data_IF_898893079601
#
_entry.id   IF_898893079601
#
_cell.length_a   1.000
_cell.length_b   1.000
_cell.length_c   1.000
_cell.angle_alpha   90.00
_cell.angle_beta   90.00
_cell.angle_gamma   90.00
#
_symmetry.space_group_name_H-M   'P 1'
#
loop_
_entity.id
_entity.type
_entity.pdbx_description
1 polymer ?
#
# COMPACT_ATOMS: atom_id res chain seq x y z
N UNK A 1 5.37 4.56 -16.67
CA UNK A 1 5.41 4.41 -15.15
C UNK A 1 5.04 5.65 -14.15
N UNK A 2 3.97 5.25 -13.35
CA UNK A 2 3.73 6.62 -12.88
C UNK A 2 4.71 7.88 -12.35
N UNK A 3 4.58 9.23 -12.67
CA UNK A 3 5.45 9.76 -13.00
C UNK A 3 5.82 10.63 -11.10
N UNK A 4 5.00 10.85 -10.77
CA UNK A 4 4.59 10.97 -9.21
C UNK A 4 5.86 10.16 -8.26
N UNK A 5 5.61 9.06 -8.45
CA UNK A 5 6.58 8.14 -7.71
C UNK A 5 7.50 7.02 -7.85
N UNK A 6 7.94 7.04 -9.69
CA UNK A 6 8.45 6.35 -10.50
C UNK A 6 7.96 4.51 -10.00
N UNK A 7 7.20 4.69 -9.99
CA UNK A 7 6.72 2.88 -9.78
C UNK A 7 5.62 3.02 -10.76
N UNK A 8 5.32 1.65 -11.12
CA UNK A 8 4.41 1.07 -12.21
C UNK A 8 3.03 1.70 -11.70
N UNK A 9 2.38 1.94 -13.03
CA UNK A 9 1.32 2.96 -12.61
C UNK A 9 -0.10 1.43 -12.78
N UNK A 10 -1.26 1.74 -13.08
CA UNK A 10 -2.25 0.62 -13.24
C UNK A 10 -2.24 0.35 -14.35
N UNK A 11 -1.77 0.58 -15.26
CA UNK A 11 -2.10 0.54 -16.60
C UNK A 11 -0.79 -0.30 -16.82
N UNK A 12 0.30 -0.48 -16.30
CA UNK A 12 1.15 -2.02 -16.60
C UNK A 12 0.64 -2.98 -15.86
N UNK A 13 0.08 -2.42 -14.41
CA UNK A 13 -0.85 -4.06 -14.36
C UNK A 13 -1.85 -4.88 -15.68
N UNK A 14 -2.47 -4.17 -15.86
CA UNK A 14 -4.00 -4.35 -16.78
C UNK A 14 -2.62 -4.79 -17.99
N UNK A 15 -1.71 -4.13 -18.55
CA UNK A 15 -1.03 -4.41 -19.79
C UNK A 15 -0.29 -6.31 -19.75
N UNK A 16 0.25 -6.04 -18.37
CA UNK A 16 0.73 -7.16 -18.17
C UNK A 16 0.39 -8.29 -16.83
N UNK A 17 -1.08 -8.61 -17.14
CA UNK A 17 -1.59 -9.27 -16.05
C UNK A 17 -1.15 -10.96 -15.75
N UNK A 18 -1.13 -11.20 -16.99
CA UNK A 18 -0.85 -12.49 -17.70
C UNK A 18 0.56 -12.89 -16.70
N UNK A 19 1.67 -11.80 -17.33
CA UNK A 19 2.65 -12.93 -16.93
C UNK A 19 2.88 -12.68 -15.17
N UNK A 20 1.73 -11.56 -14.67
CA UNK A 20 2.00 -11.55 -12.80
C UNK A 20 0.83 -12.28 -12.28
N UNK A 21 0.41 -13.56 -13.04
CA UNK A 21 -0.67 -14.59 -12.65
C UNK A 21 0.10 -15.82 -11.60
N UNK A 22 1.38 -15.63 -11.89
CA UNK A 22 2.51 -16.59 -11.33
C UNK A 22 2.60 -15.97 -9.76
N UNK A 23 2.31 -15.07 -9.81
CA UNK A 23 2.81 -14.60 -8.22
C UNK A 23 2.44 -14.93 -7.01
N UNK A 24 2.80 -15.21 -5.87
CA UNK A 24 2.45 -15.88 -5.12
C UNK A 24 1.59 -15.23 -3.92
N UNK A 25 2.16 -14.09 -3.90
CA UNK A 25 1.90 -13.02 -2.51
C UNK A 25 1.17 -12.15 -3.24
N UNK A 26 0.31 -11.20 -2.77
CA UNK A 26 -0.23 -10.12 -2.83
C UNK A 26 -0.86 -9.42 -1.86
N UNK A 27 -0.20 -8.48 -1.52
CA UNK A 27 -0.91 -6.95 -0.54
C UNK A 27 -1.27 -6.21 -1.36
N UNK A 28 -2.21 -5.46 -0.71
CA UNK A 28 -2.97 -4.13 -0.66
C UNK A 28 -2.40 -3.14 0.32
N UNK A 29 -1.82 -2.19 -0.28
CA UNK A 29 -1.78 -1.11 0.66
C UNK A 29 -2.28 0.49 0.56
N UNK A 30 -2.60 0.80 1.51
CA UNK A 30 -3.10 2.28 1.45
C UNK A 30 -2.40 3.29 2.59
N UNK A 31 -2.53 4.39 2.24
CA UNK A 31 -2.08 5.40 3.07
C UNK A 31 -2.71 5.66 4.15
N UNK A 32 -3.08 5.50 5.41
CA UNK A 32 -3.89 6.15 6.57
C UNK A 32 -4.08 7.52 6.25
N UNK A 33 -5.82 8.43 6.59
CA UNK A 33 -5.71 9.69 6.45
C UNK A 33 -4.81 10.18 5.36
N UNK A 34 -4.76 9.66 4.11
CA UNK A 34 -3.99 10.44 3.16
C UNK A 34 -5.23 12.33 3.06
N UNK A 35 -6.41 11.63 2.61
CA UNK A 35 -7.06 12.67 2.52
C UNK A 35 -6.88 13.86 3.22
N UNK A 36 -6.99 13.56 4.98
CA UNK A 36 -6.62 14.54 6.00
C UNK A 36 -5.27 15.53 5.86
N UNK A 37 -4.00 14.54 5.19
CA UNK A 37 -3.02 15.19 4.93
C UNK A 37 -2.95 16.01 3.92
N UNK A 38 -3.53 16.04 2.79
CA UNK A 38 -3.69 17.21 1.63
C UNK A 38 -4.83 18.17 2.05
N UNK A 39 -5.64 18.16 2.61
CA UNK A 39 -6.49 18.75 3.24
C UNK A 39 -5.67 20.06 4.49
N UNK A 40 -4.86 19.45 5.59
CA UNK A 40 -4.23 20.49 6.49
C UNK A 40 -2.58 20.82 6.08
N UNK A 41 -2.21 19.99 5.13
CA UNK A 41 -0.64 20.40 4.59
C UNK A 41 -0.91 20.60 3.76
N UNK A 42 -1.88 20.66 2.45
CA UNK A 42 -1.29 20.56 0.68
C UNK A 42 -0.98 19.45 0.37
N UNK A 43 -1.61 20.11 -1.11
CA UNK A 43 -1.28 19.00 -2.03
C UNK A 43 0.31 18.33 -2.38
N UNK A 44 0.93 19.55 -2.08
CA UNK A 44 2.54 19.16 -2.73
C UNK A 44 3.48 18.35 -1.18
N UNK A 45 2.65 18.68 -0.09
CA UNK A 45 3.00 17.85 0.71
C UNK A 45 2.48 16.28 0.79
N UNK A 46 0.88 16.22 -0.18
CA UNK A 46 0.76 14.92 -0.11
C UNK A 46 1.42 14.11 -1.12
N UNK A 47 1.82 14.57 -1.99
CA UNK A 47 2.64 14.12 -2.85
C UNK A 47 4.30 13.78 -2.45
N UNK A 48 4.99 14.84 -1.70
CA UNK A 48 6.08 14.54 -0.84
C UNK A 48 5.97 12.99 0.14
N UNK A 49 4.66 13.05 1.15
CA UNK A 49 4.38 11.75 0.99
C UNK A 49 4.15 10.51 0.79
N UNK A 50 3.35 10.55 -0.24
CA UNK A 50 3.51 9.41 -1.45
C UNK A 50 5.14 8.82 -1.56
N UNK A 51 6.01 10.00 -2.27
CA UNK A 51 6.91 9.41 -2.99
C UNK A 51 7.94 8.85 -1.59
N UNK A 52 7.89 9.86 -0.21
CA UNK A 52 8.86 9.12 0.72
C UNK A 52 7.85 7.59 0.98
N UNK A 53 6.71 7.50 1.16
CA UNK A 53 6.32 5.65 1.44
C UNK A 53 6.89 5.09 0.31
N UNK A 54 6.29 5.43 -1.11
CA UNK A 54 7.31 4.64 -2.24
C UNK A 54 9.03 4.39 -1.75
N UNK A 55 9.65 5.32 -1.33
CA UNK A 55 10.62 4.74 -0.96
C UNK A 55 10.88 3.76 -0.03
N UNK A 56 10.35 4.06 0.97
CA UNK A 56 10.29 3.12 2.11
C UNK A 56 10.06 1.78 1.95
N UNK A 57 8.39 1.13 0.80
CA UNK A 57 8.25 0.17 0.49
C UNK A 57 9.57 -0.43 -0.06
N UNK A 58 10.45 0.09 -1.15
CA UNK A 58 11.01 0.40 -2.17
C UNK A 58 12.19 -0.38 -1.46
N UNK A 59 12.67 0.43 0.23
CA UNK A 59 13.46 -0.54 0.67
C UNK A 59 13.85 -1.52 1.95
N UNK A 60 12.61 -1.81 1.10
CA UNK A 60 12.10 -3.41 2.30
C UNK A 60 11.65 -4.42 1.00
N UNK A 61 11.59 -4.50 -0.28
CA UNK A 61 11.47 -5.39 -1.25
C UNK A 61 12.46 -5.46 -1.98
N UNK A 62 12.59 -6.47 -2.79
CA UNK A 62 13.74 -7.11 -4.31
C UNK A 62 13.23 -6.54 -5.07
N UNK A 63 14.53 -6.53 -6.29
CA UNK A 63 13.99 -6.42 -7.56
C UNK A 63 13.04 -7.43 -8.49
N UNK A 64 12.66 -8.64 -7.85
CA UNK A 64 11.85 -9.91 -8.15
C UNK A 64 10.52 -9.23 -7.73
N UNK A 65 10.05 -8.09 -6.62
CA UNK A 65 9.22 -8.19 -6.70
C UNK A 65 8.49 -6.81 -7.29
N UNK A 66 7.03 -6.93 -7.42
CA UNK A 66 6.77 -5.80 -7.76
C UNK A 66 5.54 -4.69 -7.32
N UNK A 67 6.01 -3.81 -7.64
CA UNK A 67 5.24 -2.63 -6.68
C UNK A 67 4.53 -1.86 -8.12
N UNK A 68 3.20 -1.71 -7.52
CA UNK A 68 2.53 -0.96 -9.02
C UNK A 68 1.13 0.10 -8.28
N UNK A 69 1.47 1.52 -8.40
CA UNK A 69 0.52 2.31 -7.89
C UNK A 69 -0.76 2.10 -8.49
N UNK A 70 -1.79 1.76 -7.71
CA UNK A 70 -3.28 0.75 -8.35
C UNK A 70 -4.34 1.75 -8.28
N UNK A 71 -3.92 3.58 -7.11
CA UNK A 71 -4.66 4.15 -6.94
C UNK A 71 -4.08 5.64 -6.50
N UNK A 72 -5.02 6.96 -6.10
CA UNK A 72 -4.34 7.77 -5.73
C UNK A 72 -3.40 7.61 -4.52
N UNK A 73 -3.63 6.90 -3.51
CA UNK A 73 -2.83 7.07 -2.19
C UNK A 73 -3.20 4.79 -2.33
N UNK A 74 -3.35 4.37 -3.08
CA UNK A 74 -3.38 2.69 -3.03
C UNK A 74 -2.45 2.51 -3.36
N UNK A 75 -1.63 1.51 -3.53
CA UNK A 75 -0.59 0.28 -4.30
C UNK A 75 -0.41 -0.74 -4.19
N UNK A 76 -0.70 -1.91 -4.95
CA UNK A 76 -0.34 -2.81 -5.48
C UNK A 76 0.86 -3.79 -5.26
N UNK A 77 1.00 -4.71 -4.35
CA UNK A 77 2.54 -5.10 -4.09
C UNK A 77 2.04 -6.62 -4.33
N UNK A 78 3.29 -7.06 -4.93
CA UNK A 78 3.37 -8.68 -5.74
C UNK A 78 4.72 -9.12 -5.32
N UNK A 79 4.62 -10.43 -4.87
CA UNK A 79 5.95 -11.14 -4.78
C UNK A 79 5.54 -12.43 -4.93
N UNK A 80 6.71 -12.95 -5.51
CA UNK A 80 7.35 -14.37 -6.05
C UNK A 80 6.90 -15.58 -4.41
N UNK A 81 6.91 -16.66 -4.88
CA UNK A 81 6.60 -17.62 -3.85
C UNK A 81 7.87 -17.43 -2.83
N UNK A 82 7.29 -17.53 -1.54
CA UNK A 82 8.45 -17.22 -0.25
C UNK A 82 7.69 -17.56 1.15
N UNK A 83 8.67 -17.83 2.09
CA UNK A 83 7.51 -18.59 3.07
C UNK A 83 6.61 -17.82 3.58
N UNK A 84 5.47 -17.95 4.17
CA UNK A 84 4.67 -16.69 4.64
C UNK A 84 4.86 -16.27 6.17
N UNK A 85 5.50 -16.59 6.38
CA UNK A 85 6.44 -16.38 7.77
C UNK A 85 6.89 -14.72 7.34
N UNK A 86 7.98 -15.17 5.88
CA UNK A 86 8.66 -14.44 5.61
C UNK A 86 7.39 -13.07 5.26
N UNK A 87 6.36 -13.41 4.10
CA UNK A 87 5.40 -12.02 4.01
C UNK A 87 5.18 -11.50 4.70
N UNK A 88 4.23 -12.34 5.82
CA UNK A 88 4.20 -11.35 6.90
C UNK A 88 5.09 -10.53 7.60
N UNK A 89 6.45 -10.74 7.95
CA UNK A 89 7.89 -9.52 8.12
C UNK A 89 7.94 -8.65 6.87
N UNK A 90 7.50 -8.91 5.71
CA UNK A 90 7.55 -7.87 4.94
C UNK A 90 6.46 -7.05 5.02
N UNK A 91 5.38 -7.17 5.66
CA UNK A 91 4.27 -6.42 6.02
C UNK A 91 4.84 -5.57 7.04
N UNK A 92 5.19 -6.35 7.76
CA UNK A 92 5.96 -5.52 9.19
C UNK A 92 6.46 -4.73 9.16
N UNK A 93 7.30 -4.95 8.15
CA UNK A 93 8.89 -3.90 7.85
C UNK A 93 8.33 -2.33 7.35
N UNK A 94 7.38 -3.00 6.48
CA UNK A 94 7.25 -1.92 5.91
C UNK A 94 6.27 -1.12 6.23
N UNK A 95 5.03 -1.53 7.37
CA UNK A 95 4.81 -1.04 8.31
C UNK A 95 5.90 0.28 9.37
N UNK A 96 6.73 -0.48 9.55
CA UNK A 96 7.67 0.20 10.28
C UNK A 96 8.73 1.19 9.52
N UNK A 97 8.82 1.04 8.69
CA UNK A 97 9.50 1.54 7.33
C UNK A 97 8.93 3.29 7.08
N UNK A 98 7.61 2.79 7.42
CA UNK A 98 6.71 4.34 6.83
C UNK A 98 6.42 4.95 8.08
N UNK A 99 6.15 4.36 9.43
CA UNK A 99 5.93 5.03 10.71
C UNK A 99 7.50 5.87 11.04
N UNK A 100 8.81 5.60 10.49
CA UNK A 100 9.57 6.13 10.66
C UNK A 100 10.30 7.53 9.40
N UNK A 101 9.06 7.28 8.82
CA UNK A 101 9.17 8.83 8.15
C UNK A 101 8.67 9.86 8.20
N UNK A 102 9.61 10.72 8.76
CA UNK A 102 9.71 12.21 9.14
C UNK A 102 9.86 13.24 7.64
N UNK A 103 8.84 14.64 8.17
CA UNK A 103 8.45 15.21 6.71
C UNK A 103 9.19 16.33 7.50
N UNK A 104 10.33 16.90 6.96
CA UNK A 104 10.72 18.09 8.24
C UNK A 104 10.02 19.14 8.18
N UNK A 105 9.18 20.06 7.29
CA UNK A 105 8.48 20.64 7.74
C UNK A 105 7.44 20.80 8.26
N UNK A 106 6.81 19.16 8.84
CA UNK A 106 5.84 18.86 9.69
C UNK A 106 6.48 17.91 10.76
N UNK A 107 7.44 18.14 11.42
CA UNK A 107 7.79 17.22 12.21
C UNK A 107 6.31 16.65 12.95
N UNK A 108 5.72 16.80 13.26
CA UNK A 108 4.41 16.78 13.81
C UNK A 108 3.89 15.65 12.92
N UNK A 109 3.95 15.14 12.34
CA UNK A 109 3.13 14.55 10.97
C UNK A 109 3.32 13.20 11.34
N UNK A 110 2.60 12.43 11.74
CA UNK A 110 3.07 10.80 11.46
C UNK A 110 2.12 10.05 10.48
N UNK A 111 3.24 9.16 9.72
CA UNK A 111 2.66 8.38 8.48
C UNK A 111 2.29 6.80 8.66
N UNK A 112 1.36 6.26 8.53
CA UNK A 112 1.32 5.03 8.61
C UNK A 112 0.39 4.51 7.34
N UNK A 113 0.50 2.77 7.26
CA UNK A 113 -0.42 2.65 6.26
C UNK A 113 -1.28 1.15 6.39
N UNK A 114 -2.20 1.16 5.79
CA UNK A 114 -3.21 -0.49 6.80
C UNK A 114 -2.55 -0.75 5.17
N UNK A 115 -2.37 -2.37 5.64
CA UNK A 115 -2.01 -3.87 4.36
C UNK A 115 -3.07 -4.63 4.54
N UNK A 116 -3.86 -4.99 3.87
CA UNK A 116 -3.84 -6.44 3.18
C UNK A 116 -2.95 -7.92 2.62
N UNK A 117 -2.74 -8.30 3.04
CA UNK A 117 -2.00 -9.58 2.53
C UNK A 117 -2.46 -11.20 2.42
N UNK A 118 -2.26 -11.91 1.35
CA UNK A 118 -2.56 -12.83 1.11
C UNK A 118 -1.75 -13.75 0.11
N UNK A 119 -1.75 -15.09 0.43
CA UNK A 119 -0.85 -15.78 -0.27
C UNK A 119 -1.59 -17.07 -1.00
N UNK A 120 -0.73 -17.59 -1.96
CA UNK A 120 -1.48 -18.71 -2.33
C UNK A 120 -2.98 -18.40 -3.66
N UNK A 121 -3.47 -17.58 -3.57
CA UNK A 121 -4.64 -17.29 -3.88
C UNK A 121 -4.48 -17.25 -5.50
N UNK A 122 -5.26 -17.62 -6.09
CA UNK A 122 -5.60 -17.84 -7.46
C UNK A 122 -6.89 -17.58 -8.15
N UNK A 123 -7.14 -17.04 -9.34
CA UNK A 123 -6.22 -16.33 -9.97
C UNK A 123 -5.93 -14.86 -9.34
N UNK A 124 -5.19 -14.14 -9.32
CA UNK A 124 -5.08 -12.81 -9.32
C UNK A 124 -6.02 -12.32 -8.92
N UNK A 125 -7.08 -11.92 -9.78
CA UNK A 125 -7.78 -11.31 -9.27
C UNK A 125 -8.98 -11.10 -8.09
N UNK A 126 -8.91 -12.53 -7.31
CA UNK A 126 -9.18 -13.21 -6.55
C UNK A 126 -8.20 -13.01 -5.19
N UNK A 127 -7.30 -12.70 -5.54
CA UNK A 127 -6.52 -12.44 -4.63
C UNK A 127 -5.96 -11.48 -4.14
N UNK A 128 -6.69 -10.32 -5.15
CA UNK A 128 -6.49 -8.57 -5.33
C UNK A 128 -7.78 -8.22 -4.42
N UNK A 129 -8.92 -9.26 -4.49
CA UNK A 129 -10.13 -9.16 -3.92
C UNK A 129 -9.94 -9.05 -2.42
N UNK A 130 -9.38 -10.49 -2.08
CA UNK A 130 -9.29 -10.50 -0.59
C UNK A 130 -8.38 -9.61 -0.19
N UNK A 131 -6.80 -9.60 -0.85
CA UNK A 131 -6.05 -8.64 -0.02
C UNK A 131 -7.04 -7.53 0.50
N UNK A 132 -7.56 -6.88 -0.66
CA UNK A 132 -8.25 -5.35 -0.79
C UNK A 132 -8.91 -5.34 0.79
N UNK A 133 -10.08 -6.42 0.83
CA UNK A 133 -10.81 -6.72 2.07
C UNK A 133 -10.47 -6.71 3.44
N UNK A 134 -9.20 -7.42 3.20
CA UNK A 134 -8.12 -7.44 4.56
C UNK A 134 -7.51 -5.77 4.92
N UNK A 135 -6.85 -5.31 3.88
CA UNK A 135 -6.54 -3.97 3.88
C UNK A 135 -7.61 -3.11 4.59
N UNK A 136 -8.74 -3.21 4.12
CA UNK A 136 -9.98 -2.76 4.50
C UNK A 136 -10.15 -2.67 6.14
N UNK A 137 -10.48 -4.28 6.47
CA UNK A 137 -10.69 -4.39 8.31
C UNK A 137 -9.13 -3.78 8.75
N UNK A 138 -8.01 -3.75 8.26
CA UNK A 138 -6.88 -3.37 9.16
C UNK A 138 -6.93 -1.68 8.97
N UNK A 139 -7.61 -1.00 8.32
CA UNK A 139 -7.71 0.26 8.23
C UNK A 139 -9.08 0.52 8.96
N UNK A 140 -9.79 0.04 8.88
CA UNK A 140 -11.06 -0.08 9.88
C UNK A 140 -10.44 -0.06 11.38
N UNK A 141 -9.45 -0.82 11.78
CA UNK A 141 -9.25 -0.86 13.19
C UNK A 141 -8.09 0.34 13.20
N UNK A 142 -7.64 0.76 12.38
CA UNK A 142 -7.17 1.99 12.53
C UNK A 142 -7.53 3.09 12.96
N UNK A 143 -8.71 3.52 12.33
CA UNK A 143 -9.71 4.66 12.52
C UNK A 143 -10.66 4.14 13.58
N UNK A 144 -11.04 3.00 14.34
CA UNK A 144 -11.27 2.59 15.56
C UNK A 144 -10.68 3.09 16.87
N UNK A 145 -9.36 2.46 16.61
CA UNK A 145 -8.51 2.46 17.82
C UNK A 145 -7.85 3.69 17.82
N UNK A 146 -7.06 4.60 16.80
CA UNK A 146 -6.88 5.46 17.20
C UNK A 146 -7.19 7.20 17.24
N UNK A 147 -8.36 7.48 17.42
CA UNK A 147 -9.68 7.71 17.40
C UNK A 147 -9.41 8.60 15.98
N UNK A 148 -9.56 8.01 14.31
CA UNK A 148 -9.30 8.79 13.44
C UNK A 148 -10.34 9.00 13.00
N UNK A 149 -10.72 9.31 11.56
CA UNK A 149 -11.54 9.79 10.50
C UNK A 149 -12.16 8.42 10.08
N UNK A 150 -13.35 8.23 9.53
CA UNK A 150 -13.63 6.66 9.10
C UNK A 150 -13.51 6.84 8.52
N UNK A 151 -13.27 5.47 7.12
CA UNK A 151 -12.43 5.04 6.07
C UNK A 151 -13.73 5.32 5.54
N UNK A 152 -13.85 5.78 3.63
CA UNK A 152 -14.72 5.75 2.93
C UNK A 152 -15.29 4.60 2.45
N UNK A 153 -16.69 4.36 2.66
CA UNK A 153 -17.85 3.61 2.20
C UNK A 153 -17.25 2.80 0.96
N UNK A 154 -16.51 3.46 0.04
CA UNK A 154 -15.50 2.29 -1.43
C UNK A 154 -15.12 1.42 -1.07
N UNK A 155 -14.44 1.08 0.57
CA UNK A 155 -13.76 0.07 1.05
C UNK A 155 -14.48 -1.07 0.96
N UNK A 156 -16.00 -0.84 1.17
CA UNK A 156 -17.03 -1.95 1.61
C UNK A 156 -17.32 -2.89 0.27
N UNK A 157 -16.98 -2.41 -1.13
CA UNK A 157 -17.05 -3.05 -2.11
C UNK A 157 -16.06 -4.04 -2.74
N UNK A 158 -16.11 -4.98 -1.87
CA UNK A 158 -15.61 -5.99 -2.53
C UNK A 158 -15.85 -7.28 -2.91
#
# INVERSE_FOLDING_TARGET
MDPLTNTYARRYFESYRSHLEGMEHVAIIDVDSFKQVNDAYGHQTGDTVLRDIVAAIHSCIRSTDTLIRYGGDEFLLLFPKMDEHIFVRKQNEIREAVRRIVIPEYPELHLSVSIGGVSGVHPLAEAIRQADYLMYENKEKYYTEGEHVTPPRKWKKI
#
